data_IF_421441108934
#
_entry.id   IF_421441108934
#
_cell.length_a   1.000
_cell.length_b   1.000
_cell.length_c   1.000
_cell.angle_alpha   90.00
_cell.angle_beta   90.00
_cell.angle_gamma   90.00
#
_symmetry.space_group_name_H-M   'P 1'
#
loop_
_entity.id
_entity.type
_entity.pdbx_description
1 polymer ?
#
# COMPACT_ATOMS: atom_id res chain seq x y z
N UNK A 1 9.36 -14.60 -0.71
CA UNK A 1 10.22 -13.46 0.12
C UNK A 1 10.36 -12.42 -0.48
N UNK A 2 9.68 -11.58 -0.51
CA UNK A 2 9.65 -9.89 -1.62
C UNK A 2 11.68 -9.39 -1.05
N UNK A 3 12.33 -9.52 -2.26
CA UNK A 3 13.68 -8.75 -2.38
C UNK A 3 13.19 -7.27 -2.31
N UNK A 4 14.67 -6.50 -1.46
CA UNK A 4 14.04 -5.29 -1.24
C UNK A 4 14.09 -4.49 -2.60
N UNK A 5 13.10 -3.50 -2.49
CA UNK A 5 12.69 -2.14 -3.88
C UNK A 5 14.69 -1.21 -3.66
N UNK A 6 15.21 -1.43 -5.04
CA UNK A 6 16.14 -0.22 -5.15
C UNK A 6 15.98 0.83 -5.18
N UNK A 7 17.05 1.87 -4.96
CA UNK A 7 16.46 3.53 -4.94
C UNK A 7 15.66 3.90 -6.93
N UNK A 8 16.32 3.35 -7.85
CA UNK A 8 15.95 4.03 -8.66
C UNK A 8 14.12 3.04 -8.17
N UNK A 9 13.99 2.03 -8.33
CA UNK A 9 12.45 1.64 -7.98
C UNK A 9 11.46 2.39 -6.92
N UNK A 10 12.15 2.83 -6.29
CA UNK A 10 11.42 3.41 -5.33
C UNK A 10 11.03 4.82 -5.52
N UNK A 11 11.82 5.19 -6.54
CA UNK A 11 11.75 6.36 -7.22
C UNK A 11 10.52 6.50 -8.68
N UNK A 12 10.63 5.52 -9.44
CA UNK A 12 9.99 5.31 -10.03
C UNK A 12 8.32 5.51 -9.67
N UNK A 13 8.31 4.47 -8.48
CA UNK A 13 6.94 3.97 -7.75
C UNK A 13 6.46 5.50 -7.11
N UNK A 14 7.22 6.46 -6.72
CA UNK A 14 6.69 7.48 -5.95
C UNK A 14 6.23 8.22 -6.98
N UNK A 15 6.95 8.59 -8.53
CA UNK A 15 6.39 9.37 -9.03
C UNK A 15 5.07 9.07 -10.11
N UNK A 16 5.49 7.51 -10.35
CA UNK A 16 3.39 7.02 -10.19
C UNK A 16 2.88 7.59 -9.38
N UNK A 17 2.89 7.21 -8.04
CA UNK A 17 1.84 6.96 -7.34
C UNK A 17 1.70 8.63 -7.36
N UNK A 18 2.13 9.79 -7.51
CA UNK A 18 1.95 11.20 -7.48
C UNK A 18 0.65 11.19 -8.56
N UNK A 19 0.55 10.64 -9.46
CA UNK A 19 -0.48 10.78 -10.26
C UNK A 19 -1.79 10.11 -10.19
N UNK A 20 -1.59 9.46 -9.40
CA UNK A 20 -2.78 8.11 -9.17
C UNK A 20 -3.63 9.07 -7.47
N UNK A 21 -4.97 8.53 -7.76
CA UNK A 21 -5.53 8.84 -6.88
C UNK A 21 -5.66 7.80 -5.76
N UNK A 22 -6.07 7.82 -4.46
CA UNK A 22 -6.49 6.82 -3.68
C UNK A 22 -7.95 5.90 -4.15
N UNK A 23 -7.24 4.89 -3.93
CA UNK A 23 -8.04 3.60 -4.78
C UNK A 23 -8.82 2.78 -3.11
N UNK A 24 -8.68 3.28 -2.10
CA UNK A 24 -9.01 2.49 -1.27
C UNK A 24 -8.77 3.29 0.05
N UNK A 25 -9.96 3.28 1.15
CA UNK A 25 -9.44 4.60 2.48
C UNK A 25 -9.19 2.95 3.49
N UNK A 26 -8.32 3.27 4.62
CA UNK A 26 -9.10 3.14 5.50
C UNK A 26 -9.79 3.64 6.73
N UNK A 27 -11.37 2.44 6.77
CA UNK A 27 -12.22 3.33 7.23
C UNK A 27 -12.35 2.65 8.97
N UNK A 28 -13.77 2.80 9.49
CA UNK A 28 -13.25 2.80 11.39
C UNK A 28 -13.18 1.03 10.98
N UNK A 29 -13.14 0.18 10.50
CA UNK A 29 -13.09 -1.44 10.67
C UNK A 29 -11.19 -1.70 10.60
N UNK A 30 -10.51 -0.49 10.32
CA UNK A 30 -8.96 -0.56 10.70
C UNK A 30 -8.46 -1.31 9.41
N UNK A 31 -7.77 -2.14 10.08
CA UNK A 31 -6.99 -3.51 9.72
C UNK A 31 -8.13 -4.91 9.48
N UNK A 32 -9.15 -4.52 9.40
CA UNK A 32 -9.74 -6.30 8.80
C UNK A 32 -9.37 -6.95 8.12
N UNK A 33 -10.08 -8.08 8.41
CA UNK A 33 -9.57 -9.33 7.24
C UNK A 33 -10.36 -8.88 6.13
N UNK A 34 -11.55 -8.18 5.83
CA UNK A 34 -11.70 -7.75 4.81
C UNK A 34 -10.72 -6.80 3.79
N UNK A 35 -10.86 -6.07 4.67
CA UNK A 35 -10.13 -4.62 4.06
C UNK A 35 -8.34 -5.58 3.70
N UNK A 36 -7.59 -6.06 4.28
CA UNK A 36 -6.59 -7.29 3.81
C UNK A 36 -6.98 -8.11 2.65
N UNK A 37 -7.83 -8.40 2.63
CA UNK A 37 -8.39 -9.26 1.64
C UNK A 37 -8.15 -8.33 0.33
N UNK A 38 -8.67 -7.22 0.07
CA UNK A 38 -9.60 -6.22 -0.23
C UNK A 38 -8.11 -5.68 -0.90
N UNK A 39 -7.27 -4.84 -0.42
CA UNK A 39 -5.87 -4.54 -0.60
C UNK A 39 -5.15 -5.72 -0.73
N UNK A 40 -4.86 -6.70 -1.28
CA UNK A 40 -4.04 -8.07 -1.71
C UNK A 40 -4.73 -8.24 -3.08
N UNK A 41 -5.75 -8.17 -2.97
CA UNK A 41 -6.67 -8.04 -4.15
C UNK A 41 -6.50 -7.10 -5.28
N UNK A 42 -6.40 -5.91 -4.74
CA UNK A 42 -6.27 -4.96 -5.66
C UNK A 42 -5.07 -5.09 -6.35
N UNK A 43 -4.14 -4.85 -4.94
CA UNK A 43 -2.13 -5.54 -5.78
C UNK A 43 -2.21 -6.29 -6.79
N UNK A 44 -3.15 -7.26 -6.84
CA UNK A 44 -2.63 -8.62 -7.94
C UNK A 44 -3.12 -7.88 -9.22
N UNK A 45 -3.92 -6.54 -9.30
CA UNK A 45 -4.59 -6.19 -10.29
C UNK A 45 -3.93 -4.91 -11.38
N UNK A 46 -2.90 -4.19 -10.22
CA UNK A 46 -2.57 -3.00 -10.06
C UNK A 46 -1.44 -2.66 -9.90
N UNK A 47 -0.36 -3.76 -9.17
CA UNK A 47 0.96 -3.78 -8.74
C UNK A 47 1.13 -2.84 -7.53
N UNK A 48 0.85 -1.49 -8.00
CA UNK A 48 0.77 -0.13 -7.32
C UNK A 48 -0.63 0.57 -6.65
N UNK A 49 -0.78 0.21 -5.34
CA UNK A 49 -1.72 0.60 -4.89
C UNK A 49 -1.90 2.03 -3.80
N UNK A 50 -2.40 3.18 -3.83
CA UNK A 50 -2.46 4.08 -3.20
C UNK A 50 -3.63 4.07 -1.96
N UNK A 51 -3.81 3.96 -0.73
CA UNK A 51 -4.42 3.64 -0.10
C UNK A 51 -4.24 5.26 0.83
N UNK A 52 -5.77 6.25 1.26
CA UNK A 52 -5.91 6.78 2.04
C UNK A 52 -6.73 6.51 3.77
N UNK A 53 -5.86 6.57 4.80
CA UNK A 53 -6.49 6.73 5.89
C UNK A 53 -7.39 7.69 6.18
N UNK A 54 -8.69 7.41 5.71
CA UNK A 54 -9.47 7.75 6.68
C UNK A 54 -9.96 8.10 7.84
N UNK A 55 -9.41 7.03 8.79
CA UNK A 55 -9.18 6.98 9.94
C UNK A 55 -8.23 6.45 10.75
N UNK A 56 -7.99 6.49 12.37
CA UNK A 56 -6.81 5.80 12.54
C UNK A 56 -5.57 6.74 12.30
N UNK A 57 -6.03 7.82 11.84
CA UNK A 57 -4.67 8.87 11.10
C UNK A 57 -3.27 8.75 12.50
N UNK A 58 -3.56 9.08 13.32
CA UNK A 58 -2.85 9.22 14.30
C UNK A 58 -1.63 7.64 14.16
N UNK A 59 -2.00 6.75 14.11
CA UNK A 59 -1.42 5.11 14.07
C UNK A 59 -1.00 5.13 12.57
N UNK A 60 -0.96 5.88 11.92
CA UNK A 60 -0.61 5.10 10.38
C UNK A 60 1.12 5.22 10.41
N UNK A 61 1.69 5.37 11.07
CA UNK A 61 3.35 5.19 10.94
C UNK A 61 3.29 3.57 11.55
N UNK A 62 2.01 3.21 12.39
CA UNK A 62 2.56 1.90 12.47
C UNK A 62 1.55 1.15 11.98
N UNK A 63 0.39 1.41 11.55
CA UNK A 63 -0.24 0.70 10.18
C UNK A 63 0.36 0.41 8.89
N UNK A 64 0.75 1.21 8.57
CA UNK A 64 1.49 1.10 6.99
C UNK A 64 2.26 0.29 7.16
N UNK A 65 3.37 0.20 7.43
CA UNK A 65 4.08 -0.67 7.62
C UNK A 65 3.38 -2.79 7.71
N UNK A 66 2.22 -2.54 8.64
CA UNK A 66 1.84 -3.84 9.10
C UNK A 66 1.07 -4.26 8.21
N UNK A 67 0.16 -3.06 7.36
CA UNK A 67 -0.34 -3.57 6.38
C UNK A 67 0.47 -4.30 4.93
N UNK A 68 1.59 -3.53 4.90
CA UNK A 68 2.52 -4.18 3.97
C UNK A 68 3.07 -5.56 4.08
N UNK A 69 3.40 -5.50 5.77
CA UNK A 69 3.57 -6.75 5.93
C UNK A 69 2.56 -8.08 5.46
N UNK A 70 1.08 -8.00 6.01
CA UNK A 70 0.07 -8.76 5.89
C UNK A 70 -0.24 -8.67 4.36
N UNK A 71 -0.15 -7.97 3.60
CA UNK A 71 -0.20 -8.38 2.04
C UNK A 71 1.04 -9.05 1.40
N UNK A 72 2.36 -9.11 2.44
CA UNK A 72 3.26 -9.41 1.66
C UNK A 72 3.55 -8.19 0.44
N UNK A 73 3.50 -7.25 0.81
CA UNK A 73 3.78 -5.95 -0.16
C UNK A 73 4.82 -4.80 -0.05
N UNK A 74 5.71 -4.17 -0.68
CA UNK A 74 6.67 -2.81 -0.11
C UNK A 74 5.80 -2.06 -0.03
N UNK A 75 6.16 -1.21 1.05
CA UNK A 75 5.65 0.27 1.62
C UNK A 75 6.73 1.16 1.16
N UNK A 76 5.65 1.88 -0.15
CA UNK A 76 6.83 2.89 -1.15
C UNK A 76 7.20 4.25 -0.48
N UNK A 77 5.88 4.47 0.29
CA UNK A 77 5.76 5.90 0.57
C UNK A 77 4.91 5.81 1.41
N UNK A 78 5.18 7.05 2.84
CA UNK A 78 3.76 7.35 3.45
C UNK A 78 3.75 8.86 3.54
N UNK A 79 3.07 9.65 3.22
CA UNK A 79 3.24 10.98 3.04
C UNK A 79 1.56 11.31 3.52
N UNK A 80 1.70 12.19 4.56
CA UNK A 80 0.49 12.63 5.41
C UNK A 80 -0.39 11.28 5.96
N UNK A 81 -1.37 11.63 5.53
CA UNK A 81 -2.82 10.63 5.28
C UNK A 81 -2.96 9.54 4.72
N UNK A 82 -1.61 9.35 3.38
CA UNK A 82 -1.74 8.27 2.30
C UNK A 82 -0.51 7.82 2.47
N UNK A 83 -0.78 6.49 2.31
CA UNK A 83 0.69 4.97 2.04
C UNK A 83 0.71 4.57 1.15
N UNK A 84 1.69 4.44 0.24
CA UNK A 84 1.86 3.36 -0.97
C UNK A 84 2.56 2.39 -1.13
N UNK A 85 1.45 1.11 -1.61
CA UNK A 85 2.05 -0.34 -1.68
C UNK A 85 2.51 -0.59 -3.38
N UNK A 86 3.37 -1.40 -3.44
CA UNK A 86 3.68 -1.90 -4.22
C UNK A 86 4.35 -3.68 -4.17
N UNK A 87 3.48 -4.25 -4.88
CA UNK A 87 3.57 -5.97 -5.14
C UNK A 87 3.95 -5.80 -6.63
N UNK A 88 5.28 -7.10 -6.74
CA UNK A 88 4.74 -7.62 -8.09
C UNK A 88 4.07 -8.32 -8.72
N UNK A 89 3.34 -8.21 -9.98
CA UNK A 89 2.02 -9.28 -10.19
C UNK A 89 2.62 -10.80 -9.76
N UNK A 90 1.45 -11.57 -9.91
CA UNK A 90 1.64 -12.65 -9.94
C UNK A 90 2.22 -13.21 -11.76
N UNK A 91 3.62 -14.03 -11.59
CA UNK A 91 3.61 -14.49 -12.96
C UNK A 91 2.21 -15.67 -13.23
N UNK A 92 1.88 -15.84 -14.44
CA UNK A 92 0.99 -16.35 -15.42
C UNK A 92 1.78 -17.73 -15.22
#
# INVERSE_FOLDING_TARGET
MLEPLTNPQIRKFKAAAQLLEPMLKVGKAGLSEGFIRTVSATLDQHELVKIKFAEFKEQKKELAPLLAEKTGSHLVMRVGNVMVLHRPKPEA
#
